data_IF_321137653396
#
_entry.id   IF_321137653396
#
_cell.length_a   1.000
_cell.length_b   1.000
_cell.length_c   1.000
_cell.angle_alpha   90.00
_cell.angle_beta   90.00
_cell.angle_gamma   90.00
#
_symmetry.space_group_name_H-M   'P 1'
#
loop_
_entity.id
_entity.type
_entity.pdbx_description
1 polymer ?
#
# COMPACT_ATOMS: atom_id res chain seq x y z
N UNK A 1 20.26 21.01 -3.56
CA UNK A 1 19.64 19.70 -3.68
C UNK A 1 18.37 19.37 -2.12
N UNK A 2 17.59 20.27 -1.78
CA UNK A 2 16.95 20.26 -1.00
C UNK A 2 15.38 19.93 -1.63
N UNK A 3 15.33 19.87 -2.53
CA UNK A 3 14.03 18.86 -3.28
C UNK A 3 13.41 17.33 -3.33
N UNK A 4 14.62 16.83 -2.88
CA UNK A 4 14.55 15.23 -2.86
C UNK A 4 14.49 14.98 -1.54
N UNK A 5 14.64 15.95 -0.21
CA UNK A 5 14.04 14.92 0.73
C UNK A 5 12.95 15.41 1.32
N UNK A 6 12.11 16.24 0.49
CA UNK A 6 10.65 16.13 0.79
C UNK A 6 10.23 14.96 0.46
N UNK A 7 10.66 14.26 -0.67
CA UNK A 7 10.11 13.02 -1.22
C UNK A 7 10.15 11.68 0.03
N UNK A 8 11.31 11.82 0.77
CA UNK A 8 11.97 10.91 1.92
C UNK A 8 10.87 10.85 2.95
N UNK A 9 10.67 12.64 3.43
CA UNK A 9 9.91 12.88 4.84
C UNK A 9 8.77 12.72 4.58
N UNK A 10 7.49 12.89 3.49
CA UNK A 10 6.18 12.95 3.65
C UNK A 10 5.67 11.23 3.09
N UNK A 11 6.50 10.02 2.84
CA UNK A 11 5.65 8.74 2.94
C UNK A 11 5.39 8.45 4.40
N UNK A 12 4.01 8.57 4.31
CA UNK A 12 3.13 8.46 5.18
C UNK A 12 3.23 6.67 5.63
N UNK A 13 2.74 6.48 6.83
CA UNK A 13 2.61 4.33 6.83
C UNK A 13 1.95 3.55 5.98
N UNK A 14 0.81 4.68 5.65
CA UNK A 14 -0.23 4.32 5.08
C UNK A 14 0.06 4.32 3.16
N UNK A 15 1.21 5.20 3.08
CA UNK A 15 2.15 5.47 1.52
C UNK A 15 2.86 3.99 1.45
N UNK A 16 3.72 3.67 2.75
CA UNK A 16 4.89 2.82 3.10
C UNK A 16 3.77 1.85 2.78
N UNK A 17 2.72 1.18 3.21
CA UNK A 17 1.93 0.12 2.89
C UNK A 17 1.73 -0.22 2.09
N UNK A 18 1.14 1.06 1.25
CA UNK A 18 0.86 0.59 -0.60
C UNK A 18 1.56 0.32 -1.18
N UNK A 19 2.61 0.96 -1.05
CA UNK A 19 3.58 0.99 -2.34
C UNK A 19 4.43 -0.18 -1.84
N UNK A 20 4.59 -1.08 -0.49
CA UNK A 20 4.98 -2.57 -0.51
C UNK A 20 4.07 -3.41 -1.09
N UNK A 21 2.78 -3.44 -0.88
CA UNK A 21 1.60 -4.31 -1.25
C UNK A 21 2.05 -4.11 -3.06
N UNK A 22 1.69 -2.56 -3.33
CA UNK A 22 2.01 -2.84 -4.89
C UNK A 22 2.98 -3.17 -5.97
N UNK A 23 4.54 -3.25 -5.01
CA UNK A 23 5.90 -3.79 -5.58
C UNK A 23 5.35 -5.05 -5.43
N UNK A 24 5.05 -6.22 -4.65
CA UNK A 24 4.64 -6.97 -3.87
C UNK A 24 4.15 -7.75 -5.11
N UNK A 25 2.79 -7.20 -5.71
CA UNK A 25 1.70 -7.48 -6.59
C UNK A 25 2.51 -7.58 -8.08
N UNK A 26 3.07 -6.26 -8.14
CA UNK A 26 3.91 -6.24 -9.81
C UNK A 26 4.57 -7.51 -9.87
N UNK A 27 5.50 -7.76 -8.52
CA UNK A 27 6.37 -9.15 -8.66
C UNK A 27 5.95 -10.06 -8.98
N UNK A 28 4.86 -10.18 -8.29
CA UNK A 28 4.26 -11.71 -7.71
C UNK A 28 3.28 -12.29 -9.50
N UNK A 29 2.50 -11.13 -10.13
CA UNK A 29 2.47 -11.59 -11.41
C UNK A 29 3.61 -10.93 -12.80
N UNK A 30 4.69 -11.02 -12.18
CA UNK A 30 6.00 -10.50 -13.22
C UNK A 30 5.17 -9.34 -14.16
N UNK A 31 4.54 -8.35 -13.17
CA UNK A 31 3.90 -7.20 -14.06
C UNK A 31 5.10 -5.92 -13.90
N UNK A 32 6.12 -5.47 -15.31
CA UNK A 32 6.84 -4.43 -15.23
C UNK A 32 5.76 -3.03 -15.65
N UNK A 33 5.94 -2.71 -14.40
CA UNK A 33 4.93 -1.33 -14.30
C UNK A 33 5.54 -0.23 -15.62
N UNK A 34 6.62 0.00 -15.72
CA UNK A 34 6.99 1.17 -16.58
C UNK A 34 6.48 0.82 -18.24
N UNK A 35 6.08 -0.82 -18.14
CA UNK A 35 5.67 -1.15 -19.66
C UNK A 35 4.93 -2.52 -19.71
N UNK A 36 3.92 -1.96 -18.82
CA UNK A 36 2.59 -2.71 -18.59
C UNK A 36 1.87 -2.06 -19.36
N UNK A 37 0.89 -2.54 -19.83
CA UNK A 37 -0.55 -2.59 -20.94
C UNK A 37 -1.53 -1.98 -19.98
N UNK A 38 -2.32 -1.12 -19.99
CA UNK A 38 -3.45 -0.54 -19.86
C UNK A 38 -4.39 -1.77 -18.73
N UNK A 39 -4.61 -2.67 -19.66
CA UNK A 39 -5.83 -3.63 -18.83
C UNK A 39 -4.46 -4.78 -17.64
N UNK A 40 -3.10 -4.68 -17.64
CA UNK A 40 -2.12 -4.79 -16.78
C UNK A 40 -1.83 -3.83 -15.26
N UNK A 41 -2.40 -2.83 -15.75
CA UNK A 41 -1.93 -1.59 -15.05
C UNK A 41 -3.22 -1.35 -14.30
N UNK A 42 -4.63 -2.02 -14.55
CA UNK A 42 -5.67 -1.99 -13.70
C UNK A 42 -5.80 -3.08 -12.92
N UNK A 43 -5.47 -4.00 -13.74
CA UNK A 43 -5.53 -5.36 -12.70
C UNK A 43 -4.41 -5.04 -11.40
N UNK A 44 -3.37 -4.64 -11.78
CA UNK A 44 -2.28 -4.82 -10.21
C UNK A 44 -2.97 -3.40 -9.74
N UNK A 45 -3.40 -2.59 -9.97
CA UNK A 45 -4.13 -1.30 -9.31
C UNK A 45 -5.52 -1.96 -8.29
N UNK A 46 -6.50 -2.65 -9.06
CA UNK A 46 -7.48 -3.25 -8.37
C UNK A 46 -6.81 -4.58 -7.25
N UNK A 47 -5.76 -5.32 -7.74
CA UNK A 47 -5.69 -6.30 -6.39
C UNK A 47 -4.88 -5.34 -5.47
N UNK A 48 -4.19 -4.90 -5.62
CA UNK A 48 -3.07 -3.45 -4.67
C UNK A 48 -4.18 -2.89 -3.79
N UNK A 49 -5.25 -2.36 -4.29
CA UNK A 49 -6.54 -1.64 -3.87
C UNK A 49 -7.22 -2.66 -2.45
N UNK A 50 -7.28 -3.69 -3.07
CA UNK A 50 -7.83 -5.00 -2.23
C UNK A 50 -7.30 -5.67 -1.12
N UNK A 51 -5.76 -5.40 -1.47
CA UNK A 51 -4.75 -5.92 -0.35
C UNK A 51 -4.76 -4.99 0.95
N UNK A 52 -4.71 -3.82 0.40
CA UNK A 52 -4.52 -2.58 1.09
C UNK A 52 -5.82 -2.27 1.98
N UNK A 53 -6.63 -2.58 1.83
CA UNK A 53 -8.22 -2.31 2.47
C UNK A 53 -8.08 -3.83 3.77
N UNK A 54 -7.83 -4.66 2.66
CA UNK A 54 -7.80 -5.77 3.85
C UNK A 54 -7.01 -5.74 5.09
N UNK A 55 -5.87 -5.12 5.16
CA UNK A 55 -4.81 -5.23 5.74
C UNK A 55 -4.81 -3.90 6.70
N UNK A 56 -5.60 -2.74 6.08
CA UNK A 56 -6.12 -1.47 7.14
C UNK A 56 -6.98 -2.55 8.36
N UNK A 57 -8.52 -3.06 7.56
CA UNK A 57 -9.38 -3.86 8.05
C UNK A 57 -8.46 -4.92 9.22
N UNK A 58 -7.41 -5.71 8.91
CA UNK A 58 -7.10 -6.24 9.58
C UNK A 58 -6.34 -5.60 10.94
N UNK A 59 -5.78 -4.48 10.69
CA UNK A 59 -5.22 -3.93 11.98
C UNK A 59 -6.05 -3.02 12.46
N UNK A 60 -7.10 -2.46 12.03
CA UNK A 60 -8.22 -1.72 12.76
C UNK A 60 -9.10 -3.06 13.87
N UNK A 61 -8.68 -4.75 13.46
CA UNK A 61 -9.40 -5.62 13.84
C UNK A 61 -8.54 -6.35 15.72
N UNK A 62 -7.28 -5.65 15.31
CA UNK A 62 -6.10 -5.81 16.28
C UNK A 62 -6.05 -4.85 17.49
N UNK A 63 -6.83 -3.72 17.49
CA UNK A 63 -6.80 -3.04 18.34
C UNK A 63 -7.08 -3.53 19.69
N UNK A 64 -6.59 -3.55 20.88
CA UNK A 64 -7.93 -4.20 21.97
C UNK A 64 -8.58 -2.72 22.16
N UNK A 65 -10.32 -3.04 22.70
CA UNK A 65 -10.81 -2.04 23.26
C UNK A 65 -10.07 -1.35 24.26
N UNK A 66 -9.90 -0.01 23.86
CA UNK A 66 -9.58 1.03 24.67
C UNK A 66 -10.36 0.73 26.32
N UNK A 67 -8.93 0.89 27.76
CA UNK A 67 -9.93 0.71 28.66
C UNK A 67 -10.70 1.19 28.99
N UNK A 68 -12.18 0.74 29.66
CA UNK A 68 -13.11 1.31 30.43
C UNK A 68 -11.89 1.52 31.63
N UNK A 69 -12.56 2.82 31.95
CA UNK A 69 -12.09 3.36 33.66
C UNK A 69 -12.68 2.70 34.61
N UNK A 70 -12.19 2.60 35.23
CA UNK A 70 -11.99 1.79 37.27
C UNK A 70 -12.67 0.50 37.44
#
# INVERSE_FOLDING_TARGET
MENAKWYFTHESEADQLWYGIFFSMCKKFNVSWPTATPAQKAFIEEITRVNYERQQTAAQKTEPPHGGPT
#
